data_IF_333804253469
#
_entry.id   IF_333804253469
#
_cell.length_a   1.000
_cell.length_b   1.000
_cell.length_c   1.000
_cell.angle_alpha   90.00
_cell.angle_beta   90.00
_cell.angle_gamma   90.00
#
_symmetry.space_group_name_H-M   'P 1'
#
loop_
_entity.id
_entity.type
_entity.pdbx_description
1 polymer ?
#
# COMPACT_ATOMS: atom_id res chain seq x y z
N UNK A 1 14.34 -10.18 -5.13
CA UNK A 1 14.08 -10.55 -3.64
C UNK A 1 15.06 -9.32 -2.78
N UNK A 2 14.98 -8.50 -2.44
CA UNK A 2 15.74 -7.38 -1.86
C UNK A 2 15.54 -6.46 -0.56
N UNK A 3 14.67 -6.47 0.35
CA UNK A 3 14.56 -5.97 1.34
C UNK A 3 14.11 -6.73 2.67
N UNK A 4 15.31 -7.85 2.74
CA UNK A 4 15.04 -8.50 4.14
C UNK A 4 16.51 -8.76 4.73
N UNK A 5 17.43 -8.30 4.38
CA UNK A 5 18.59 -8.03 4.95
C UNK A 5 18.41 -6.70 6.00
N UNK A 6 17.77 -6.74 7.27
CA UNK A 6 18.22 -5.41 8.27
C UNK A 6 16.81 -4.70 8.74
N UNK A 7 16.02 -5.50 8.92
CA UNK A 7 14.75 -5.05 9.94
C UNK A 7 14.73 -6.28 10.92
N UNK A 8 15.11 -5.16 11.84
CA UNK A 8 15.26 -6.25 13.30
C UNK A 8 13.72 -6.40 13.60
N UNK A 9 12.97 -7.07 12.55
CA UNK A 9 11.38 -7.46 13.12
C UNK A 9 11.05 -8.03 14.66
N UNK A 10 10.55 -7.61 15.31
CA UNK A 10 9.56 -8.45 16.70
C UNK A 10 9.15 -9.77 16.10
N UNK A 11 9.44 -10.55 17.44
CA UNK A 11 8.62 -11.57 16.77
C UNK A 11 7.26 -11.75 16.13
N UNK A 12 6.93 -12.25 15.21
CA UNK A 12 5.99 -11.62 14.81
C UNK A 12 5.25 -13.11 14.81
N UNK A 13 3.37 -13.12 15.29
CA UNK A 13 2.53 -13.60 15.10
C UNK A 13 2.31 -14.57 14.05
N UNK A 14 2.44 -14.19 13.05
CA UNK A 14 2.14 -15.03 11.83
C UNK A 14 3.08 -14.67 10.39
N UNK A 15 3.93 -15.56 9.90
CA UNK A 15 4.09 -15.55 8.73
C UNK A 15 3.23 -16.23 7.55
N UNK A 16 3.26 -15.14 6.38
CA UNK A 16 2.69 -15.67 5.32
C UNK A 16 3.22 -15.86 3.95
N UNK A 17 3.14 -16.31 3.50
CA UNK A 17 4.09 -17.21 2.22
C UNK A 17 3.06 -16.50 0.83
N UNK A 18 3.30 -15.89 0.36
CA UNK A 18 2.49 -15.71 -0.86
C UNK A 18 2.81 -16.64 -1.92
N UNK A 19 4.38 -17.65 -1.98
CA UNK A 19 4.68 -18.01 -2.93
C UNK A 19 5.97 -19.16 -2.20
N UNK A 20 5.41 -20.18 -2.61
CA UNK A 20 6.45 -21.29 -1.94
C UNK A 20 7.88 -21.29 -1.79
N UNK A 21 8.40 -21.51 -1.40
CA UNK A 21 10.49 -20.99 -1.11
C UNK A 21 10.56 -22.50 -2.27
N UNK A 22 11.51 -21.81 -3.20
CA UNK A 22 12.40 -22.84 -4.15
C UNK A 22 13.79 -23.77 -3.00
N UNK A 23 14.21 -23.23 -1.75
CA UNK A 23 14.89 -23.61 -0.91
C UNK A 23 14.86 -24.14 -0.23
N UNK A 24 15.10 -25.30 0.43
CA UNK A 24 14.52 -25.47 1.97
C UNK A 24 15.46 -24.22 2.91
N UNK A 25 16.51 -24.12 3.21
CA UNK A 25 17.34 -23.49 3.98
C UNK A 25 16.61 -21.73 3.38
N UNK A 26 16.31 -21.27 3.02
CA UNK A 26 15.82 -19.96 2.44
C UNK A 26 14.24 -20.29 3.56
N UNK A 27 13.72 -21.28 2.91
CA UNK A 27 12.10 -21.52 3.77
C UNK A 27 12.47 -21.06 5.17
N UNK A 28 13.12 -21.88 6.05
CA UNK A 28 13.21 -21.82 6.95
C UNK A 28 13.95 -20.44 7.52
N UNK A 29 14.50 -19.68 6.73
CA UNK A 29 15.08 -18.25 7.24
C UNK A 29 13.41 -17.66 7.21
N UNK A 30 12.44 -17.77 6.32
CA UNK A 30 11.32 -17.29 5.84
C UNK A 30 10.35 -17.38 7.10
N UNK A 31 10.05 -18.62 7.78
CA UNK A 31 9.39 -18.78 8.31
C UNK A 31 9.89 -17.88 10.19
N UNK A 32 11.12 -18.76 10.23
CA UNK A 32 12.02 -18.33 11.33
C UNK A 32 12.08 -16.89 12.25
N UNK A 33 10.61 -16.22 11.57
CA UNK A 33 10.60 -14.75 11.62
C UNK A 33 9.43 -15.04 13.11
N UNK A 34 8.73 -16.08 12.68
CA UNK A 34 8.04 -16.57 13.50
C UNK A 34 8.49 -17.67 15.27
N UNK A 35 7.98 -17.97 16.19
CA UNK A 35 7.98 -18.20 17.15
C UNK A 35 9.44 -18.91 17.84
N UNK A 36 9.88 -17.48 18.20
CA UNK A 36 10.44 -16.93 18.96
C UNK A 36 10.82 -17.30 20.37
N UNK A 37 12.43 -17.37 20.73
CA UNK A 37 12.05 -17.58 22.32
C UNK A 37 10.90 -18.43 22.97
N UNK A 38 10.90 -19.37 22.56
CA UNK A 38 9.92 -20.83 22.66
C UNK A 38 8.29 -20.07 22.94
N UNK A 39 7.96 -19.01 22.13
CA UNK A 39 6.34 -18.90 21.77
C UNK A 39 6.27 -19.51 20.65
N UNK A 40 4.63 -19.72 20.76
CA UNK A 40 4.15 -20.29 19.57
C UNK A 40 4.00 -19.56 18.29
N UNK A 41 4.13 -19.84 17.19
CA UNK A 41 3.89 -19.22 15.91
C UNK A 41 3.60 -19.45 14.55
N UNK A 42 2.59 -19.15 13.73
CA UNK A 42 1.98 -19.74 12.65
C UNK A 42 2.93 -19.44 11.52
N UNK A 43 3.29 -20.09 10.46
CA UNK A 43 3.63 -20.29 9.29
C UNK A 43 2.70 -20.79 8.53
N UNK A 44 1.82 -19.82 7.20
CA UNK A 44 1.24 -20.16 6.44
C UNK A 44 1.70 -19.52 4.62
N UNK A 45 1.65 -20.97 3.93
CA UNK A 45 2.14 -20.79 2.50
C UNK A 45 1.02 -21.10 1.71
N UNK A 46 0.82 -20.35 0.50
CA UNK A 46 0.18 -20.57 -0.33
C UNK A 46 0.75 -21.13 -1.41
N UNK A 47 -0.01 -22.32 -1.80
CA UNK A 47 0.68 -23.41 -3.03
C UNK A 47 -0.87 -23.45 -3.90
N UNK A 48 0.00 -23.30 -5.37
CA UNK A 48 -1.05 -23.65 -6.42
C UNK A 48 -1.10 -24.99 -6.64
N UNK A 49 -2.14 -25.56 -7.09
CA UNK A 49 -1.98 -26.72 -7.72
C UNK A 49 -0.99 -27.40 -8.27
N UNK A 50 0.13 -26.38 -8.74
CA UNK A 50 1.58 -26.71 -9.66
C UNK A 50 2.69 -27.13 -9.00
N UNK A 51 2.39 -26.40 -7.66
CA UNK A 51 3.69 -25.95 -6.49
C UNK A 51 3.18 -27.51 -5.60
N UNK A 52 2.15 -28.57 -5.60
CA UNK A 52 1.75 -29.57 -4.92
C UNK A 52 2.84 -30.24 -4.45
N UNK A 53 3.80 -30.90 -5.73
CA UNK A 53 4.78 -31.56 -5.50
C UNK A 53 5.83 -31.57 -4.74
N UNK A 54 6.10 -29.46 -5.07
CA UNK A 54 7.40 -29.10 -4.33
C UNK A 54 7.07 -28.48 -2.86
N UNK A 55 6.19 -28.68 -2.34
CA UNK A 55 5.64 -28.71 -1.35
C UNK A 55 5.75 -30.08 -0.71
N UNK A 56 5.56 -30.77 -1.22
CA UNK A 56 5.82 -32.28 -0.47
C UNK A 56 7.08 -32.53 -0.08
N UNK A 57 7.83 -32.27 -1.40
CA UNK A 57 9.72 -32.28 -1.80
C UNK A 57 10.10 -31.34 -0.09
N UNK A 58 9.61 -30.32 0.32
CA UNK A 58 10.03 -29.06 0.71
C UNK A 58 9.51 -30.04 2.28
N UNK A 59 8.51 -30.38 2.33
CA UNK A 59 7.83 -30.66 3.76
C UNK A 59 8.65 -32.33 4.11
N UNK A 60 8.83 -33.00 2.90
CA UNK A 60 10.30 -34.59 3.33
C UNK A 60 11.69 -33.89 3.87
N UNK A 61 12.58 -32.86 2.54
CA UNK A 61 13.49 -32.39 3.61
C UNK A 61 13.22 -31.82 5.21
N UNK A 62 12.52 -31.20 5.24
CA UNK A 62 12.04 -30.17 6.81
C UNK A 62 12.10 -30.98 7.13
N UNK A 63 11.60 -32.40 7.35
CA UNK A 63 10.70 -33.22 8.25
C UNK A 63 9.27 -32.97 8.72
N UNK A 64 8.45 -32.19 8.11
CA UNK A 64 7.36 -31.21 8.30
C UNK A 64 6.20 -32.31 8.10
N UNK A 65 5.05 -32.11 8.72
CA UNK A 65 3.68 -32.35 7.95
C UNK A 65 2.64 -31.28 7.59
N UNK A 66 2.41 -31.60 6.32
CA UNK A 66 1.84 -30.41 5.65
C UNK A 66 0.43 -30.61 6.09
N UNK A 67 -0.31 -29.24 7.30
CA UNK A 67 -1.47 -29.61 6.93
C UNK A 67 -2.37 -28.51 6.09
N UNK A 68 -2.99 -29.22 4.78
CA UNK A 68 -3.61 -28.75 3.81
C UNK A 68 -4.85 -28.38 4.26
N UNK A 69 -5.08 -27.17 4.20
CA UNK A 69 -6.60 -26.50 4.24
C UNK A 69 -6.80 -25.55 3.55
N UNK A 70 -8.36 -25.57 2.76
CA UNK A 70 -8.97 -25.03 1.87
C UNK A 70 -8.85 -23.59 1.66
N UNK A 71 -8.94 -23.19 0.96
CA UNK A 71 -8.86 -21.70 0.61
C UNK A 71 -9.84 -21.05 1.66
N UNK A 72 -9.99 -20.14 2.34
CA UNK A 72 -10.78 -19.68 3.05
C UNK A 72 -12.01 -19.09 2.17
N UNK A 73 -13.46 -19.85 2.66
CA UNK A 73 -14.71 -19.76 1.52
C UNK A 73 -15.64 -18.71 2.23
N UNK A 74 -16.01 -17.74 2.10
CA UNK A 74 -17.32 -17.01 2.57
C UNK A 74 -16.78 -15.54 3.29
N UNK A 75 -15.73 -15.52 3.03
CA UNK A 75 -14.79 -14.20 3.50
C UNK A 75 -15.27 -12.97 2.05
N UNK A 76 -16.58 -12.27 1.93
CA UNK A 76 -16.26 -11.18 1.68
C UNK A 76 -15.57 -10.23 2.10
N UNK A 77 -14.13 -10.13 1.52
CA UNK A 77 -13.32 -9.40 1.71
C UNK A 77 -14.02 -7.68 1.65
N UNK A 78 -14.33 -6.95 2.23
CA UNK A 78 -14.79 -5.21 1.91
C UNK A 78 -13.44 -4.73 1.47
N UNK A 79 -13.44 -4.47 0.36
CA UNK A 79 -12.47 -4.13 -0.04
C UNK A 79 -11.85 -2.47 0.92
N UNK A 80 -10.46 -2.77 0.99
CA UNK A 80 -10.28 -1.57 2.21
C UNK A 80 -10.22 -0.44 1.12
N UNK A 81 -10.83 0.54 1.50
CA UNK A 81 -11.36 1.91 0.83
C UNK A 81 -10.43 2.83 1.41
N UNK A 82 -9.34 3.32 0.12
CA UNK A 82 -8.81 4.63 0.63
C UNK A 82 -9.13 5.63 1.42
N UNK A 83 -8.85 5.99 2.49
CA UNK A 83 -9.18 6.89 3.26
C UNK A 83 -8.94 8.50 2.15
N UNK A 84 -8.14 8.41 1.36
CA UNK A 84 -7.81 9.42 0.87
C UNK A 84 -7.76 9.33 -0.79
N UNK A 85 -8.58 9.85 -1.72
CA UNK A 85 -8.36 9.98 -3.01
C UNK A 85 -7.29 11.03 -3.50
N UNK A 86 -6.93 11.08 -4.79
CA UNK A 86 -5.56 11.46 -5.05
C UNK A 86 -6.26 12.38 -6.38
N UNK A 87 -6.02 14.22 -6.45
CA UNK A 87 -6.29 14.97 -7.44
C UNK A 87 -5.09 15.15 -8.25
N UNK A 88 -4.81 15.14 -9.40
CA UNK A 88 -3.87 15.45 -10.53
C UNK A 88 -4.54 17.06 -11.13
N UNK A 89 -2.78 17.99 -10.23
CA UNK A 89 -3.31 19.07 -11.00
C UNK A 89 -2.18 19.37 -12.18
N UNK A 90 -2.76 19.85 -13.25
CA UNK A 90 -1.68 20.26 -14.04
C UNK A 90 -0.97 22.09 -13.61
N UNK A 91 0.61 21.40 -13.75
CA UNK A 91 1.28 23.33 -13.47
C UNK A 91 2.20 22.69 -12.62
N UNK A 92 3.17 21.82 -12.70
CA UNK A 92 4.17 21.08 -11.84
C UNK A 92 5.30 22.32 -11.68
N UNK A 93 6.27 21.94 -11.13
CA UNK A 93 7.61 22.42 -10.74
C UNK A 93 7.82 23.71 -12.10
N UNK A 94 7.95 22.98 -13.04
CA UNK A 94 7.75 24.33 -14.71
C UNK A 94 6.96 25.69 -14.27
N UNK A 95 5.73 25.23 -13.82
CA UNK A 95 5.03 25.91 -13.71
C UNK A 95 4.99 26.95 -12.50
N UNK A 96 6.10 27.05 -11.84
CA UNK A 96 6.75 27.50 -10.49
C UNK A 96 5.80 27.05 -9.67
N UNK A 97 4.88 26.00 -9.15
CA UNK A 97 3.78 25.75 -8.13
C UNK A 97 4.85 25.02 -6.79
N UNK A 98 4.54 25.19 -6.04
CA UNK A 98 5.14 24.83 -4.34
C UNK A 98 4.03 24.15 -3.79
N UNK A 99 4.74 22.51 -2.73
CA UNK A 99 3.39 22.40 -2.30
C UNK A 99 2.47 23.54 -1.25
N UNK A 100 3.05 24.35 -1.26
CA UNK A 100 2.32 25.76 -0.01
C UNK A 100 1.24 26.26 -0.87
N UNK A 101 1.95 26.57 -2.28
CA UNK A 101 0.77 27.05 -3.16
C UNK A 101 -0.26 26.89 -3.41
N UNK A 102 -0.54 24.97 -3.40
CA UNK A 102 -1.62 23.98 -3.79
C UNK A 102 -2.19 23.96 -2.07
N UNK A 103 -1.60 23.30 -0.82
CA UNK A 103 -2.37 23.97 0.65
C UNK A 103 -3.01 25.08 0.12
N UNK A 104 -2.51 26.25 0.19
CA UNK A 104 -2.88 27.73 0.59
C UNK A 104 -3.65 27.91 -0.10
N UNK A 105 -4.33 27.24 -1.56
CA UNK A 105 -5.25 27.27 -1.95
C UNK A 105 -6.75 26.68 -2.03
N UNK A 106 -5.98 25.17 -1.25
CA UNK A 106 -7.12 24.29 -0.99
C UNK A 106 -7.93 24.83 0.60
N UNK A 107 -6.72 25.47 1.69
CA UNK A 107 -7.21 25.37 2.42
C UNK A 107 -7.84 26.91 2.70
N UNK A 108 -7.08 28.13 2.36
CA UNK A 108 -7.55 30.10 2.41
C UNK A 108 -9.01 29.81 1.38
N UNK A 109 -8.44 29.95 -0.13
CA UNK A 109 -9.81 29.97 -1.15
C UNK A 109 -10.45 29.23 -1.36
N UNK A 110 -10.22 27.90 -0.90
CA UNK A 110 -11.66 26.96 -0.92
C UNK A 110 -12.06 26.32 0.44
N UNK A 111 -11.13 26.56 1.75
CA UNK A 111 -11.94 26.52 2.97
C UNK A 111 -11.82 25.36 2.97
N UNK A 112 -11.21 24.69 2.75
CA UNK A 112 -10.66 22.88 3.57
C UNK A 112 -10.28 22.76 4.52
N UNK A 113 -10.00 21.99 5.18
CA UNK A 113 -9.30 21.44 6.59
C UNK A 113 -7.93 21.05 6.23
N UNK A 114 -7.01 21.55 6.55
CA UNK A 114 -5.50 20.78 6.69
C UNK A 114 -5.84 19.41 7.16
N UNK A 115 -6.26 19.16 7.92
CA UNK A 115 -6.27 17.40 7.88
C UNK A 115 -7.25 16.71 7.57
N UNK A 116 -7.90 17.52 6.04
CA UNK A 116 -8.56 16.59 5.44
C UNK A 116 -7.28 16.52 3.76
N UNK A 117 -6.11 17.23 4.04
CA UNK A 117 -5.07 17.03 3.08
C UNK A 117 -4.06 16.85 3.03
N UNK A 118 -3.37 15.41 2.82
CA UNK A 118 -2.75 14.80 3.17
C UNK A 118 -1.17 15.29 2.07
N UNK A 119 -0.45 13.91 1.52
CA UNK A 119 0.70 14.59 0.90
C UNK A 119 0.51 15.18 -0.74
N UNK A 120 1.26 16.07 -0.34
CA UNK A 120 1.27 17.28 -1.97
C UNK A 120 2.76 16.29 -2.62
N UNK A 121 2.81 16.31 -3.58
CA UNK A 121 3.68 15.82 -4.39
C UNK A 121 3.60 16.49 -5.34
N UNK A 122 5.12 17.35 -5.97
CA UNK A 122 4.96 17.99 -6.97
C UNK A 122 6.61 17.51 -7.73
N UNK A 123 5.44 17.09 -9.46
CA UNK A 123 6.61 16.72 -10.46
C UNK A 123 6.84 17.97 -11.55
N UNK A 124 7.46 18.02 -12.55
CA UNK A 124 8.03 18.94 -13.14
C UNK A 124 6.88 19.37 -14.06
N UNK A 125 5.61 18.76 -14.97
CA UNK A 125 4.43 19.11 -15.07
C UNK A 125 3.10 18.93 -14.23
N UNK A 126 3.26 18.03 -13.55
CA UNK A 126 1.93 18.17 -12.14
C UNK A 126 2.36 18.13 -11.08
N UNK A 127 1.32 18.55 -10.55
CA UNK A 127 1.11 18.07 -8.91
C UNK A 127 0.18 17.24 -8.43
N UNK A 128 0.40 16.16 -7.76
CA UNK A 128 -0.60 14.93 -7.02
C UNK A 128 -0.94 15.98 -5.47
N UNK A 129 -1.96 16.07 -5.38
CA UNK A 129 -2.47 15.72 -3.78
C UNK A 129 -3.74 15.11 -3.55
N UNK A 130 -3.28 14.56 -2.06
CA UNK A 130 -3.92 13.52 -1.59
C UNK A 130 -5.19 13.83 -0.94
N UNK A 131 -6.68 14.24 -0.77
CA UNK A 131 -8.02 14.99 -0.06
C UNK A 131 -8.74 13.43 0.10
N UNK A 132 -8.93 13.74 1.83
CA UNK A 132 -9.75 13.10 2.37
C UNK A 132 -11.19 12.56 1.20
N UNK A 133 -11.16 11.38 1.04
CA UNK A 133 -12.20 10.55 -0.16
C UNK A 133 -13.83 11.81 0.23
N UNK A 134 -14.32 12.04 0.96
CA UNK A 134 -15.49 12.21 0.99
C UNK A 134 -15.70 13.71 0.75
N UNK A 135 -14.13 14.84 0.76
CA UNK A 135 -14.44 15.69 0.19
C UNK A 135 -13.35 15.80 -1.53
N UNK A 136 -13.34 14.25 -1.55
CA UNK A 136 -12.67 14.75 -3.32
C UNK A 136 -13.15 15.04 -4.17
N UNK A 137 -14.56 14.82 -4.69
CA UNK A 137 -15.44 15.61 -5.07
C UNK A 137 -15.44 16.64 -5.31
N UNK A 138 -15.51 17.50 -3.75
CA UNK A 138 -16.33 18.96 -3.69
C UNK A 138 -14.61 19.44 -4.13
N UNK A 139 -13.92 19.12 -3.64
CA UNK A 139 -12.16 19.67 -3.40
C UNK A 139 -11.77 19.30 -5.67
N UNK A 140 -12.31 18.63 -5.99
CA UNK A 140 -12.34 18.37 -7.79
C UNK A 140 -12.90 19.44 -8.21
N UNK A 141 -14.43 19.73 -7.94
CA UNK A 141 -15.38 20.86 -8.77
C UNK A 141 -14.88 22.06 -8.54
N UNK A 142 -13.95 22.61 -7.20
CA UNK A 142 -13.37 23.85 -6.29
C UNK A 142 -12.89 24.37 -7.66
N UNK A 143 -11.58 23.41 -7.17
CA UNK A 143 -10.43 23.59 -8.59
C UNK A 143 -10.67 23.24 -9.64
N UNK A 144 -11.20 22.87 -9.95
CA UNK A 144 -11.94 23.10 -11.65
C UNK A 144 -12.25 24.18 -12.39
N UNK A 145 -13.30 24.87 -11.35
CA UNK A 145 -13.62 26.56 -11.81
C UNK A 145 -12.51 27.25 -10.55
N UNK A 146 -11.55 26.84 -9.92
CA UNK A 146 -10.74 27.75 -9.13
C UNK A 146 -9.48 28.37 -9.83
N UNK A 147 -8.37 29.36 -9.23
CA UNK A 147 -7.20 29.49 -9.78
C UNK A 147 -6.22 29.26 -8.06
N UNK A 148 -5.20 28.44 -9.12
CA UNK A 148 -4.04 28.15 -7.69
C UNK A 148 -2.94 29.49 -8.05
N UNK A 149 -2.26 30.08 -8.05
CA UNK A 149 -1.59 31.10 -7.83
C UNK A 149 -1.86 31.94 -8.82
N UNK A 150 -3.07 32.48 -8.86
CA UNK A 150 -3.84 33.24 -10.25
C UNK A 150 -4.20 33.01 -11.16
N UNK A 151 -3.64 31.04 -11.72
CA UNK A 151 -4.03 30.85 -13.22
C UNK A 151 -5.05 29.35 -12.98
N UNK A 152 -5.77 29.11 -13.93
CA UNK A 152 -6.74 28.67 -14.08
C UNK A 152 -5.70 27.34 -14.31
N UNK A 153 -5.81 25.99 -13.56
CA UNK A 153 -5.57 24.74 -13.61
C UNK A 153 -6.25 23.87 -13.52
N UNK A 154 -5.91 22.82 -15.34
CA UNK A 154 -6.71 21.61 -15.13
C UNK A 154 -6.18 20.36 -13.89
N UNK A 155 -7.78 20.05 -13.94
CA UNK A 155 -7.50 18.91 -12.57
C UNK A 155 -8.42 17.41 -13.23
N UNK A 156 -7.74 16.62 -12.55
CA UNK A 156 -8.31 15.01 -12.96
C UNK A 156 -8.36 14.23 -11.00
N UNK A 157 -9.32 13.71 -10.98
CA UNK A 157 -9.68 13.16 -9.76
C UNK A 157 -9.22 11.20 -10.16
N UNK A 158 -8.09 11.13 -9.97
CA UNK A 158 -7.88 9.99 -10.14
C UNK A 158 -8.41 8.65 -9.14
N UNK A 159 -9.16 7.89 -10.24
CA UNK A 159 -9.43 6.87 -9.27
C UNK A 159 -9.05 5.22 -9.23
#
# INVERSE_FOLDING_TARGET
KVAARGLDIKSLALVVNFELAWDPEVHVHRIGRTARAGEQGLAISFCAPEEAQRATILADMLQLSLNWLPAPKGNTIAPLTAEMATLCIDGGKKAKMRPGDVLGALTGDMGFDGADIGKITVHPAHVYVAIRQNMAQKAYKQLQNGKIKGKACRVRLLK
#
